data_IF_516769850543
#
_entry.id   IF_516769850543
#
_cell.length_a   1.000
_cell.length_b   1.000
_cell.length_c   1.000
_cell.angle_alpha   90.00
_cell.angle_beta   90.00
_cell.angle_gamma   90.00
#
_symmetry.space_group_name_H-M   'P 1'
#
loop_
_entity.id
_entity.type
_entity.pdbx_description
1 polymer ?
#
# COMPACT_ATOMS: atom_id res chain seq x y z
N UNK A 1 -23.08 18.53 -27.13
CA UNK A 1 -23.42 17.45 -28.61
C UNK A 1 -24.88 16.63 -28.35
N UNK A 2 -24.62 15.70 -29.24
CA UNK A 2 -25.58 14.89 -29.65
C UNK A 2 -26.39 13.84 -28.52
N UNK A 3 -26.84 13.17 -28.07
CA UNK A 3 -27.15 12.14 -27.31
C UNK A 3 -26.18 10.54 -28.38
N UNK A 4 -26.69 10.70 -29.63
CA UNK A 4 -25.81 9.94 -30.43
C UNK A 4 -23.77 9.72 -30.52
N UNK A 5 -23.32 10.78 -30.29
CA UNK A 5 -22.52 11.26 -30.40
C UNK A 5 -21.26 10.83 -29.13
N UNK A 6 -22.28 11.19 -27.80
CA UNK A 6 -22.17 10.38 -26.79
C UNK A 6 -22.34 9.00 -26.39
N UNK A 7 -23.06 8.30 -26.92
CA UNK A 7 -22.90 6.77 -27.28
C UNK A 7 -22.08 6.27 -27.80
N UNK A 8 -21.31 7.08 -29.48
CA UNK A 8 -20.36 6.40 -29.99
C UNK A 8 -19.05 6.71 -29.04
N UNK A 9 -19.20 7.44 -28.49
CA UNK A 9 -18.03 7.50 -27.14
C UNK A 9 -17.51 6.47 -26.25
N UNK A 10 -18.73 6.35 -25.54
CA UNK A 10 -18.86 5.16 -24.74
C UNK A 10 -18.45 3.76 -25.62
N UNK A 11 -18.95 3.42 -26.64
CA UNK A 11 -18.77 2.24 -27.45
C UNK A 11 -16.87 2.04 -27.27
N UNK A 12 -16.56 3.41 -27.94
CA UNK A 12 -14.80 3.40 -28.15
C UNK A 12 -14.23 2.80 -27.45
N UNK A 13 -14.64 3.79 -25.87
CA UNK A 13 -13.92 3.51 -24.83
C UNK A 13 -14.51 2.93 -24.01
N UNK A 14 -15.29 1.73 -24.29
CA UNK A 14 -16.00 0.70 -23.16
C UNK A 14 -16.03 1.22 -22.21
N UNK A 15 -17.08 2.45 -22.22
CA UNK A 15 -18.09 2.74 -21.10
C UNK A 15 -19.23 2.73 -21.15
N UNK A 16 -19.76 1.91 -20.02
CA UNK A 16 -21.04 1.18 -19.74
C UNK A 16 -21.90 2.22 -18.90
N UNK A 17 -23.21 2.38 -18.61
CA UNK A 17 -23.69 3.12 -18.05
C UNK A 17 -24.75 4.37 -19.01
N UNK A 18 -26.12 5.15 -18.35
CA UNK A 18 -26.71 5.86 -18.85
C UNK A 18 -27.27 6.74 -17.97
N UNK A 19 -26.55 6.94 -16.53
CA UNK A 19 -26.83 7.43 -15.46
C UNK A 19 -26.25 8.85 -16.07
N UNK A 20 -27.18 10.37 -15.82
CA UNK A 20 -27.05 11.46 -16.34
C UNK A 20 -25.58 12.17 -16.17
N UNK A 21 -25.27 12.35 -14.46
CA UNK A 21 -23.80 12.64 -14.22
C UNK A 21 -22.78 12.24 -14.87
N UNK A 22 -22.90 10.60 -14.94
CA UNK A 22 -21.88 10.09 -15.99
C UNK A 22 -21.61 10.45 -17.58
N UNK A 23 -22.76 11.11 -18.20
CA UNK A 23 -23.20 11.35 -19.49
C UNK A 23 -22.55 12.82 -19.37
N UNK A 24 -23.21 14.23 -18.59
CA UNK A 24 -22.48 15.16 -18.58
C UNK A 24 -20.77 15.47 -18.16
N UNK A 25 -20.41 14.18 -17.42
CA UNK A 25 -18.90 13.73 -17.35
C UNK A 25 -17.84 13.91 -18.52
N UNK A 26 -18.82 12.69 -19.37
CA UNK A 26 -18.14 12.29 -20.90
C UNK A 26 -18.77 13.83 -21.45
N UNK A 27 -19.56 14.74 -21.85
CA UNK A 27 -19.50 15.75 -22.81
C UNK A 27 -18.74 16.82 -22.19
N UNK A 28 -18.59 16.86 -20.93
CA UNK A 28 -17.21 17.97 -20.47
C UNK A 28 -16.01 17.39 -21.26
N UNK A 29 -15.78 16.12 -21.20
CA UNK A 29 -14.24 15.61 -21.29
C UNK A 29 -14.06 15.72 -23.09
N UNK A 30 -15.57 15.54 -23.59
CA UNK A 30 -15.29 16.01 -25.08
C UNK A 30 -15.01 17.32 -25.65
N UNK A 31 -15.89 18.40 -25.12
CA UNK A 31 -15.73 19.95 -25.10
C UNK A 31 -14.32 20.49 -25.29
N UNK A 32 -14.01 20.15 -23.72
CA UNK A 32 -12.82 20.71 -23.07
C UNK A 32 -11.70 19.92 -24.23
N UNK A 33 -11.87 18.52 -24.79
CA UNK A 33 -10.36 18.22 -25.86
C UNK A 33 -10.02 18.96 -26.62
N UNK A 34 -10.34 19.85 -27.71
CA UNK A 34 -9.94 20.89 -28.36
C UNK A 34 -9.17 21.74 -27.78
N UNK A 35 -9.24 22.00 -26.59
CA UNK A 35 -8.30 22.75 -25.98
C UNK A 35 -7.07 22.46 -25.06
N UNK A 36 -6.27 23.72 -24.42
CA UNK A 36 -4.99 22.84 -23.75
C UNK A 36 -5.45 23.23 -22.85
N UNK A 37 -6.55 23.30 -22.05
CA UNK A 37 -6.38 23.72 -20.78
C UNK A 37 -6.56 22.28 -19.56
N UNK A 38 -5.95 22.86 -18.76
CA UNK A 38 -5.43 21.45 -17.35
C UNK A 38 -7.16 21.28 -16.98
N UNK A 39 -7.19 19.91 -17.08
CA UNK A 39 -8.64 19.39 -16.21
C UNK A 39 -7.55 18.16 -14.97
N UNK A 40 -8.57 18.56 -14.43
CA UNK A 40 -8.57 18.18 -12.98
C UNK A 40 -10.48 16.89 -12.93
N UNK A 41 -10.06 15.53 -12.75
CA UNK A 41 -10.65 14.64 -12.77
C UNK A 41 -11.21 13.98 -11.60
N UNK A 42 -11.94 13.86 -10.41
CA UNK A 42 -12.42 13.49 -9.18
C UNK A 42 -13.36 12.37 -9.26
N UNK A 43 -13.17 11.57 -8.08
CA UNK A 43 -14.28 10.85 -8.04
C UNK A 43 -13.21 9.75 -7.20
N UNK A 44 -14.54 8.87 -7.02
CA UNK A 44 -13.99 7.04 -5.63
C UNK A 44 -12.45 6.92 -6.54
N UNK A 45 -11.92 5.47 -5.60
CA UNK A 45 -11.43 4.74 -6.28
C UNK A 45 -12.15 3.82 -7.38
N UNK A 46 -11.59 3.09 -8.58
CA UNK A 46 -12.27 2.32 -9.05
C UNK A 46 -13.70 2.74 -9.81
N UNK A 47 -13.91 4.09 -9.72
CA UNK A 47 -15.43 4.43 -10.28
C UNK A 47 -14.74 4.82 -12.11
N UNK A 48 -13.71 4.32 -12.51
CA UNK A 48 -13.38 4.67 -14.23
C UNK A 48 -13.14 5.48 -14.86
N UNK A 49 -11.79 6.34 -13.83
CA UNK A 49 -11.15 7.70 -14.06
C UNK A 49 -10.34 7.86 -15.33
N UNK A 50 -9.92 6.70 -15.29
CA UNK A 50 -8.49 6.07 -16.43
C UNK A 50 -9.26 6.22 -18.18
N UNK A 51 -10.54 6.25 -18.31
CA UNK A 51 -10.84 6.31 -19.40
C UNK A 51 -11.04 8.04 -20.18
N UNK A 52 -11.64 9.25 -19.06
CA UNK A 52 -11.34 10.07 -19.50
C UNK A 52 -10.29 11.04 -19.82
N UNK A 53 -8.82 10.61 -19.69
CA UNK A 53 -8.02 11.42 -19.96
C UNK A 53 -7.40 10.67 -21.62
N UNK A 54 -7.80 9.18 -22.12
CA UNK A 54 -7.87 9.02 -23.10
C UNK A 54 -9.13 9.15 -24.17
N UNK A 55 -10.44 9.57 -23.84
CA UNK A 55 -11.11 10.74 -24.77
C UNK A 55 -10.79 11.81 -24.48
N UNK A 56 -9.98 12.66 -23.99
CA UNK A 56 -9.63 13.76 -23.81
C UNK A 56 -8.56 13.76 -25.02
N UNK A 57 -7.41 13.19 -24.60
CA UNK A 57 -6.15 13.02 -26.11
C UNK A 57 -7.01 12.47 -27.00
N UNK A 58 -7.59 11.61 -27.62
CA UNK A 58 -8.38 10.92 -29.02
C UNK A 58 -8.90 12.33 -29.44
N UNK A 59 -9.67 13.11 -28.63
CA UNK A 59 -10.26 14.03 -29.19
C UNK A 59 -9.90 15.63 -29.34
N UNK A 60 -8.20 15.82 -28.83
CA UNK A 60 -7.51 16.86 -28.48
C UNK A 60 -6.82 17.04 -30.41
N UNK A 61 -6.39 18.11 -30.58
CA UNK A 61 -5.17 18.43 -31.48
C UNK A 61 -4.22 17.85 -31.17
N UNK A 62 -3.43 17.22 -29.94
CA UNK A 62 -2.54 16.36 -29.73
C UNK A 62 -2.67 14.89 -30.19
N UNK A 63 -3.50 14.43 -30.40
CA UNK A 63 -4.15 13.07 -30.82
C UNK A 63 -3.31 11.96 -31.13
N UNK A 64 -2.32 12.86 -32.55
CA UNK A 64 -1.27 12.03 -32.83
C UNK A 64 -0.16 12.14 -32.08
N UNK A 65 0.56 13.16 -30.90
CA UNK A 65 1.10 13.03 -30.06
C UNK A 65 1.82 12.01 -29.08
N UNK A 66 2.73 12.03 -28.31
CA UNK A 66 2.51 10.99 -27.44
C UNK A 66 1.60 10.96 -26.18
N UNK A 67 0.85 9.73 -25.77
CA UNK A 67 -0.22 9.44 -24.74
C UNK A 67 1.15 8.86 -23.31
N UNK A 68 1.04 9.76 -22.25
CA UNK A 68 1.90 9.18 -21.54
C UNK A 68 0.87 9.01 -19.75
N UNK A 69 0.59 7.65 -19.62
CA UNK A 69 -0.23 7.68 -18.40
C UNK A 69 0.66 7.43 -17.01
N UNK A 70 0.75 7.79 -15.87
CA UNK A 70 1.53 7.88 -14.87
C UNK A 70 0.80 7.60 -13.35
N UNK A 71 0.73 6.94 -12.70
CA UNK A 71 0.13 6.57 -11.72
C UNK A 71 1.13 6.92 -10.32
N UNK A 72 0.78 8.47 -9.66
CA UNK A 72 1.98 8.74 -8.57
C UNK A 72 2.31 8.33 -7.18
N UNK A 73 0.86 7.63 -7.43
CA UNK A 73 0.61 6.88 -6.08
C UNK A 73 1.54 5.44 -6.03
N UNK A 74 1.58 5.29 -7.12
CA UNK A 74 2.67 3.60 -7.40
C UNK A 74 4.09 4.17 -7.46
N UNK A 75 4.15 5.39 -7.60
CA UNK A 75 5.61 5.58 -7.41
C UNK A 75 6.85 5.56 -6.07
N UNK A 76 7.42 5.50 -5.80
CA UNK A 76 8.52 5.91 -4.39
C UNK A 76 8.30 7.27 -4.49
N UNK A 77 8.06 7.87 -3.17
CA UNK A 77 8.87 9.37 -2.91
C UNK A 77 9.99 9.96 -3.29
N UNK A 78 11.15 9.01 -3.00
CA UNK A 78 12.85 9.14 -3.37
C UNK A 78 12.83 8.70 -5.08
N UNK A 79 11.86 8.52 -5.76
CA UNK A 79 12.20 8.17 -7.30
C UNK A 79 11.33 9.23 -8.14
N UNK A 80 10.45 9.84 -7.47
CA UNK A 80 9.15 9.77 -8.55
C UNK A 80 9.84 11.64 -9.07
N UNK A 81 10.56 12.52 -8.41
CA UNK A 81 11.60 13.46 -9.22
C UNK A 81 11.85 12.70 -10.25
N UNK A 82 12.87 12.19 -10.26
CA UNK A 82 13.40 11.42 -11.32
C UNK A 82 13.16 10.70 -12.84
N UNK A 83 11.72 10.01 -12.13
CA UNK A 83 10.36 9.62 -13.24
C UNK A 83 9.92 10.75 -13.92
N UNK A 84 9.59 11.60 -13.15
CA UNK A 84 8.67 12.87 -13.92
C UNK A 84 9.89 13.48 -14.43
N UNK A 85 10.68 14.07 -13.81
CA UNK A 85 11.26 15.25 -14.57
C UNK A 85 12.96 15.11 -15.46
N UNK A 86 13.00 13.41 -14.68
CA UNK A 86 14.43 12.74 -15.37
C UNK A 86 15.79 13.39 -14.25
N UNK A 87 16.87 12.72 -14.81
CA UNK A 87 17.93 12.82 -14.17
C UNK A 87 18.96 12.96 -14.88
N UNK A 88 20.55 13.61 -14.50
CA UNK A 88 21.82 13.85 -14.79
C UNK A 88 22.53 12.51 -14.13
N UNK A 89 23.73 12.18 -14.92
CA UNK A 89 24.77 10.73 -14.75
C UNK A 89 25.08 11.33 -13.12
N UNK A 90 25.03 10.72 -12.28
CA UNK A 90 25.77 10.88 -11.35
C UNK A 90 24.61 11.64 -9.73
N UNK A 91 23.59 11.96 -10.29
CA UNK A 91 22.84 12.74 -9.60
C UNK A 91 22.19 12.22 -8.77
N UNK A 92 22.44 10.60 -8.33
CA UNK A 92 22.08 10.11 -6.83
C UNK A 92 22.98 8.94 -7.06
N UNK A 93 23.06 8.15 -5.66
CA UNK A 93 23.71 6.85 -5.44
C UNK A 93 23.06 5.61 -6.81
N UNK A 94 23.57 5.36 -8.12
CA UNK A 94 22.57 4.36 -8.65
C UNK A 94 22.06 5.35 -9.95
N UNK A 95 22.62 6.52 -10.41
CA UNK A 95 22.14 7.44 -11.42
C UNK A 95 23.74 6.76 -12.82
N UNK A 96 23.49 5.80 -13.54
CA UNK A 96 24.83 5.56 -14.02
C UNK A 96 24.68 5.93 -15.18
N UNK A 97 23.76 6.78 -15.74
CA UNK A 97 23.66 7.30 -16.94
C UNK A 97 22.53 8.56 -16.74
N UNK A 98 22.67 9.28 -17.64
CA UNK A 98 21.32 10.22 -18.25
C UNK A 98 19.65 9.54 -18.20
N UNK A 99 18.82 9.99 -18.01
CA UNK A 99 18.01 9.36 -18.47
C UNK A 99 16.89 10.99 -18.24
N UNK A 100 16.01 10.65 -19.64
CA UNK A 100 14.63 11.66 -19.50
C UNK A 100 13.63 11.41 -18.91
N UNK A 101 12.94 12.35 -18.51
CA UNK A 101 11.93 12.00 -17.47
C UNK A 101 10.82 12.12 -18.43
N UNK A 102 9.46 11.51 -17.96
CA UNK A 102 7.75 11.39 -18.75
C UNK A 102 7.16 13.13 -19.25
N UNK A 103 7.95 14.17 -18.43
CA UNK A 103 7.25 15.15 -19.12
C UNK A 103 8.39 16.12 -20.45
N UNK A 104 9.33 15.11 -20.59
CA UNK A 104 10.42 15.41 -21.94
C UNK A 104 10.18 14.48 -22.81
N UNK A 105 9.70 12.90 -22.54
CA UNK A 105 9.02 12.19 -23.65
C UNK A 105 7.73 12.67 -24.31
N UNK A 106 7.24 13.45 -23.16
CA UNK A 106 5.26 14.04 -23.34
C UNK A 106 5.31 14.63 -24.23
N UNK A 107 6.82 15.57 -24.26
CA UNK A 107 6.67 16.34 -25.11
C UNK A 107 6.47 16.56 -26.43
N UNK A 108 4.81 17.71 -26.62
CA UNK A 108 3.96 17.72 -27.92
C UNK A 108 3.10 17.06 -27.87
N UNK A 109 2.48 16.49 -26.66
CA UNK A 109 1.23 15.73 -26.03
C UNK A 109 0.92 15.38 -25.19
N UNK A 110 0.48 14.62 -24.85
CA UNK A 110 -0.38 14.77 -23.29
C UNK A 110 0.23 13.79 -21.84
N UNK A 111 0.10 13.79 -21.07
CA UNK A 111 0.13 13.01 -19.25
C UNK A 111 -0.86 13.01 -18.89
N UNK A 112 -1.24 12.15 -18.34
CA UNK A 112 -2.18 11.79 -17.76
C UNK A 112 -1.56 11.47 -16.10
N UNK A 113 -1.90 12.18 -15.00
CA UNK A 113 -1.24 12.11 -13.89
C UNK A 113 -2.19 11.72 -12.64
N UNK A 114 -2.44 9.97 -12.40
CA UNK A 114 -3.73 8.93 -11.48
C UNK A 114 -2.67 9.86 -10.33
N UNK A 115 -3.87 9.86 -9.01
CA UNK A 115 -3.42 10.28 -8.04
C UNK A 115 -2.17 10.88 -7.51
N UNK A 116 -2.71 12.40 -8.34
CA UNK A 116 -1.95 13.21 -7.92
C UNK A 116 -2.24 14.26 -6.75
N UNK A 117 -3.03 13.91 -6.08
CA UNK A 117 -3.24 14.12 -4.63
C UNK A 117 -1.64 13.64 -3.78
N UNK A 118 -1.35 12.40 -3.97
CA UNK A 118 0.06 11.57 -3.25
C UNK A 118 1.44 12.34 -3.91
N UNK A 119 1.28 13.19 -4.76
CA UNK A 119 2.40 13.95 -4.60
C UNK A 119 3.44 14.58 -3.59
N UNK A 120 4.35 14.28 -3.41
CA UNK A 120 5.29 15.11 -2.32
C UNK A 120 5.39 16.84 -2.56
N UNK A 121 4.96 17.48 -1.46
CA UNK A 121 5.07 19.03 -1.82
C UNK A 121 6.26 19.45 -1.80
N UNK A 122 7.59 18.91 -2.30
CA UNK A 122 8.74 19.25 -3.86
C UNK A 122 8.01 18.95 -4.83
N UNK A 123 7.91 17.76 -5.11
CA UNK A 123 7.30 17.63 -6.48
C UNK A 123 5.81 18.03 -7.21
N UNK A 124 5.09 18.87 -6.07
CA UNK A 124 4.04 19.52 -6.63
C UNK A 124 4.53 21.00 -7.05
N UNK A 125 5.40 21.81 -6.33
CA UNK A 125 6.11 22.98 -6.98
C UNK A 125 6.60 22.60 -7.67
N UNK A 126 7.37 21.33 -8.51
CA UNK A 126 7.89 21.86 -9.79
C UNK A 126 7.19 21.00 -10.72
N UNK A 127 5.87 20.43 -10.80
CA UNK A 127 4.76 20.22 -11.21
C UNK A 127 4.10 21.56 -11.84
N UNK A 128 3.67 22.40 -10.86
CA UNK A 128 3.40 24.13 -10.65
C UNK A 128 4.38 24.84 -11.96
N UNK A 129 5.51 24.26 -11.69
CA UNK A 129 6.66 25.18 -12.65
C UNK A 129 6.40 25.02 -14.21
N UNK A 130 6.03 23.74 -14.30
CA UNK A 130 5.80 22.50 -15.68
C UNK A 130 4.32 23.68 -16.33
N UNK A 131 2.93 23.52 -15.42
CA UNK A 131 2.00 24.51 -15.43
C UNK A 131 1.40 25.91 -16.25
N UNK A 132 3.38 26.18 -15.30
CA UNK A 132 2.73 27.88 -15.56
C UNK A 132 3.73 28.20 -16.96
N UNK A 133 4.70 27.79 -16.89
CA UNK A 133 5.87 28.05 -17.93
C UNK A 133 5.92 27.19 -18.76
N UNK A 134 5.80 26.07 -18.91
CA UNK A 134 6.42 24.66 -19.59
C UNK A 134 7.72 23.91 -19.28
N UNK A 135 8.40 24.85 -18.08
CA UNK A 135 9.91 24.71 -17.68
C UNK A 135 10.01 23.73 -16.22
N UNK A 136 11.20 23.01 -16.45
CA UNK A 136 11.09 21.76 -15.67
C UNK A 136 12.81 21.79 -15.75
N UNK A 137 13.57 21.34 -14.62
CA UNK A 137 14.64 20.83 -14.07
C UNK A 137 15.19 19.44 -14.28
N UNK A 138 16.42 18.86 -14.38
CA UNK A 138 16.35 17.44 -14.30
C UNK A 138 16.70 17.29 -12.85
N UNK A 139 17.08 16.22 -12.17
CA UNK A 139 17.30 16.04 -11.04
C UNK A 139 19.13 16.22 -10.81
N UNK A 140 19.81 16.87 -10.39
CA UNK A 140 20.92 16.94 -10.25
C UNK A 140 21.11 18.11 -11.31
N UNK A 141 20.74 18.51 -12.41
CA UNK A 141 21.00 19.65 -12.99
C UNK A 141 20.59 21.15 -12.82
N UNK A 142 21.47 22.20 -13.22
CA UNK A 142 20.68 23.05 -13.35
C UNK A 142 20.41 24.15 -14.79
N UNK A 143 19.94 23.02 -15.74
CA UNK A 143 19.82 23.60 -16.74
C UNK A 143 18.22 23.55 -16.73
N UNK A 144 17.25 24.54 -17.20
CA UNK A 144 16.39 24.49 -17.35
C UNK A 144 15.72 23.77 -19.07
N UNK A 145 14.67 23.15 -18.65
CA UNK A 145 14.34 22.81 -19.91
C UNK A 145 12.77 22.48 -20.30
N UNK A 146 12.63 22.90 -21.64
CA UNK A 146 11.39 23.30 -21.64
C UNK A 146 10.31 22.04 -22.18
N UNK A 147 9.21 22.16 -22.03
CA UNK A 147 7.99 21.23 -22.79
C UNK A 147 6.83 22.01 -23.01
N UNK A 148 6.29 21.15 -23.96
CA UNK A 148 4.81 21.76 -24.50
C UNK A 148 3.79 20.74 -24.45
N UNK A 149 3.34 20.25 -23.06
CA UNK A 149 2.85 19.13 -22.78
C UNK A 149 1.01 19.72 -22.11
N UNK A 150 0.01 18.86 -22.66
CA UNK A 150 -0.84 19.35 -21.76
C UNK A 150 -1.26 18.10 -20.49
N UNK A 151 -1.50 18.69 -19.89
CA UNK A 151 -1.88 17.77 -18.39
C UNK A 151 -3.29 17.46 -17.97
N UNK A 152 -3.34 16.16 -18.04
CA UNK A 152 -4.85 15.28 -17.23
C UNK A 152 -4.64 15.23 -16.27
N UNK A 153 -4.98 15.52 -15.13
CA UNK A 153 -4.85 14.90 -13.17
C UNK A 153 -6.08 14.39 -12.79
N UNK A 154 -6.07 13.13 -12.25
CA UNK A 154 -7.01 12.52 -11.58
C UNK A 154 -6.85 12.37 -10.28
N UNK A 155 -7.47 12.03 -8.87
CA UNK A 155 -7.98 11.95 -7.67
C UNK A 155 -8.61 11.18 -7.14
N UNK A 156 -8.82 10.39 -6.38
CA UNK A 156 -9.23 10.14 -5.47
C UNK A 156 -9.93 11.02 -3.62
N UNK A 157 -9.16 11.69 -4.05
CA UNK A 157 -8.83 12.67 -2.84
C UNK A 157 -8.94 13.62 -2.29
N UNK A 158 -9.82 14.20 -1.32
CA UNK A 158 -10.17 15.48 -1.49
C UNK A 158 -8.97 16.41 -1.17
N UNK A 159 -9.13 17.28 -2.58
CA UNK A 159 -7.82 18.48 -2.21
C UNK A 159 -8.17 19.73 -1.73
N UNK A 160 -9.53 19.67 -1.04
CA UNK A 160 -9.69 20.92 -0.18
C UNK A 160 -9.24 20.71 1.11
N UNK A 161 -9.62 19.10 1.60
CA UNK A 161 -8.79 18.70 3.03
C UNK A 161 -8.20 18.40 2.99
N UNK A 162 -6.83 18.01 1.52
CA UNK A 162 -5.34 17.74 1.48
C UNK A 162 -4.90 19.23 1.79
N UNK A 163 -5.44 20.55 1.40
CA UNK A 163 -5.01 21.68 1.70
C UNK A 163 -4.86 22.12 3.13
N UNK A 164 -5.90 21.89 3.58
CA UNK A 164 -6.26 22.44 4.96
C UNK A 164 -5.51 21.63 5.60
N UNK A 165 -5.14 20.61 5.42
CA UNK A 165 -4.18 19.89 6.13
C UNK A 165 -2.79 19.87 6.19
N UNK A 166 -2.41 20.99 4.99
CA UNK A 166 -1.14 21.08 4.43
C UNK A 166 -0.65 20.26 3.57
N UNK A 167 -0.81 18.84 3.24
CA UNK A 167 -0.23 18.35 2.27
C UNK A 167 -0.60 18.16 1.18
N UNK A 168 -1.17 19.48 0.45
CA UNK A 168 -1.37 19.79 -0.91
C UNK A 168 -1.26 21.13 -0.98
N UNK A 169 -0.54 21.94 -2.40
CA UNK A 169 -0.71 23.10 -2.42
C UNK A 169 -1.49 24.15 -2.73
N UNK A 170 -1.84 25.34 -2.52
CA UNK A 170 -3.50 25.39 -2.86
C UNK A 170 -3.29 25.82 -4.35
N UNK A 171 -1.93 26.26 -4.54
CA UNK A 171 -1.72 27.05 -6.34
C UNK A 171 -1.49 26.21 -7.05
N UNK A 172 -0.95 25.10 -7.06
CA UNK A 172 -1.42 23.77 -7.48
C UNK A 172 -2.86 23.08 -7.80
N UNK A 173 -3.48 23.41 -6.49
CA UNK A 173 -5.04 22.78 -6.74
C UNK A 173 -5.74 24.04 -8.09
N UNK A 174 -5.59 25.10 -7.67
CA UNK A 174 -6.36 25.89 -8.69
C UNK A 174 -5.85 26.13 -10.56
N UNK A 175 -4.54 25.86 -10.56
CA UNK A 175 -3.92 25.57 -11.73
C UNK A 175 -4.01 24.09 -12.40
N UNK A 176 -4.64 23.54 -11.36
CA UNK A 176 -4.74 21.76 -12.14
C UNK A 176 -6.76 22.14 -11.96
N UNK A 177 -7.44 22.67 -11.47
CA UNK A 177 -8.81 22.55 -11.47
C UNK A 177 -9.51 23.72 -12.44
N UNK A 178 -8.77 24.07 -13.95
CA UNK A 178 -9.24 24.51 -14.81
C UNK A 178 -10.77 24.03 -15.38
N UNK A 179 -10.71 22.95 -15.48
CA UNK A 179 -12.11 22.03 -16.21
C UNK A 179 -12.19 20.80 -14.97
N UNK A 180 -12.93 21.13 -14.04
CA UNK A 180 -13.03 20.06 -13.50
C UNK A 180 -14.28 19.34 -13.70
N UNK A 181 -13.78 17.77 -14.06
CA UNK A 181 -14.64 16.58 -14.21
C UNK A 181 -14.73 15.84 -12.75
N UNK A 182 -16.27 15.49 -12.84
CA UNK A 182 -16.57 14.77 -11.54
C UNK A 182 -17.00 13.64 -12.30
N UNK A 183 -16.79 12.58 -11.71
CA UNK A 183 -16.94 11.01 -12.13
C UNK A 183 -17.90 10.58 -11.04
N UNK A 184 -19.09 10.04 -11.24
CA UNK A 184 -20.07 9.43 -9.95
C UNK A 184 -19.71 8.13 -9.59
N UNK A 185 -19.93 8.21 -8.03
CA UNK A 185 -19.75 6.80 -7.35
C UNK A 185 -20.75 5.67 -7.92
N UNK A 186 -20.36 4.59 -7.75
CA UNK A 186 -21.31 3.71 -8.35
C UNK A 186 -22.65 3.40 -8.07
N UNK A 187 -22.77 3.76 -6.52
CA UNK A 187 -24.27 3.76 -5.90
C UNK A 187 -24.53 4.98 -6.23
N UNK A 188 -24.40 6.20 -6.79
CA UNK A 188 -24.96 6.98 -7.31
C UNK A 188 -25.66 7.12 -8.83
N UNK A 189 -25.70 5.84 -9.59
CA UNK A 189 -25.54 5.25 -10.68
C UNK A 189 -26.53 4.76 -11.15
N UNK A 190 -27.44 4.14 -10.19
CA UNK A 190 -28.81 3.40 -10.38
C UNK A 190 -28.51 1.89 -11.34
N UNK A 191 -29.39 2.17 -11.79
CA UNK A 191 -29.50 0.92 -12.91
C UNK A 191 -28.39 0.69 -13.89
N UNK A 192 -27.33 1.32 -13.71
CA UNK A 192 -26.27 1.32 -14.48
C UNK A 192 -25.77 0.43 -13.87
N UNK A 193 -25.42 0.05 -12.10
CA UNK A 193 -24.47 -1.45 -11.73
C UNK A 193 -25.56 -3.02 -12.37
N UNK A 194 -26.57 -2.55 -12.81
CA UNK A 194 -27.32 -3.90 -13.39
C UNK A 194 -26.65 -4.24 -14.49
N UNK A 195 -26.47 -3.26 -15.68
CA UNK A 195 -25.69 -3.35 -16.79
C UNK A 195 -24.36 -3.63 -16.66
N UNK A 196 -23.63 -3.15 -15.77
CA UNK A 196 -21.90 -3.10 -15.87
C UNK A 196 -21.83 -4.80 -15.36
N UNK A 197 -22.68 -5.28 -14.21
CA UNK A 197 -22.86 -6.66 -13.31
C UNK A 197 -22.91 -7.74 -14.89
N UNK A 198 -24.08 -7.51 -16.02
CA UNK A 198 -24.32 -7.97 -16.93
C UNK A 198 -23.26 -8.05 -18.12
N UNK A 199 -22.32 -7.06 -17.87
CA UNK A 199 -21.48 -6.74 -19.38
C UNK A 199 -19.97 -7.36 -18.96
N UNK A 200 -19.96 -7.40 -17.34
CA UNK A 200 -18.99 -8.14 -17.02
C UNK A 200 -19.03 -9.52 -17.37
N UNK A 201 -20.02 -10.44 -16.39
CA UNK A 201 -20.57 -11.44 -16.72
C UNK A 201 -20.49 -12.17 -17.99
N UNK A 202 -21.08 -11.13 -19.19
CA UNK A 202 -20.60 -11.36 -20.66
C UNK A 202 -19.04 -11.93 -21.08
N UNK A 203 -18.74 -10.96 -20.17
CA UNK A 203 -17.01 -10.50 -21.05
C UNK A 203 -16.68 -12.07 -20.66
N UNK A 204 -16.96 -12.30 -19.46
CA UNK A 204 -15.80 -13.43 -18.63
C UNK A 204 -16.25 -15.03 -19.14
N UNK A 205 -17.46 -14.99 -19.43
CA UNK A 205 -18.15 -16.10 -20.38
C UNK A 205 -17.45 -16.02 -21.84
N UNK A 206 -17.13 -15.07 -22.31
CA UNK A 206 -16.47 -15.26 -23.72
C UNK A 206 -14.97 -15.32 -23.62
N UNK A 207 -14.52 -15.44 -22.63
CA UNK A 207 -13.74 -15.06 -22.80
C UNK A 207 -12.50 -16.32 -22.10
N UNK A 208 -13.81 -17.06 -21.40
CA UNK A 208 -13.14 -18.02 -20.57
C UNK A 208 -14.34 -19.56 -21.39
N UNK A 209 -15.24 -19.11 -22.15
CA UNK A 209 -15.99 -19.91 -22.89
C UNK A 209 -17.03 -20.86 -22.10
N UNK A 210 -17.70 -19.99 -21.16
CA UNK A 210 -18.24 -20.87 -19.55
C UNK A 210 -19.76 -19.85 -19.97
N UNK A 211 -20.87 -20.48 -19.56
CA UNK A 211 -22.39 -19.94 -19.61
C UNK A 211 -22.23 -18.80 -19.26
N UNK A 212 -22.56 -17.66 -19.39
CA UNK A 212 -22.86 -16.44 -18.42
C UNK A 212 -23.95 -17.04 -17.35
N UNK A 213 -23.58 -16.43 -16.09
CA UNK A 213 -24.20 -15.97 -14.48
C UNK A 213 -25.36 -14.55 -15.26
N UNK A 214 -26.49 -15.35 -14.44
CA UNK A 214 -27.85 -14.21 -14.63
C UNK A 214 -27.87 -13.90 -13.23
N UNK A 215 -28.52 -12.88 -13.33
CA UNK A 215 -29.06 -12.20 -11.71
C UNK A 215 -30.70 -12.51 -11.78
N UNK A 216 -31.14 -12.98 -10.62
CA UNK A 216 -32.84 -12.97 -10.30
C UNK A 216 -33.29 -11.75 -9.83
N UNK A 217 -34.38 -11.36 -10.11
CA UNK A 217 -35.05 -10.32 -9.75
C UNK A 217 -34.36 -9.54 -8.15
N UNK A 218 -34.43 -10.66 -7.02
CA UNK A 218 -34.35 -10.66 -5.65
C UNK A 218 -32.41 -10.52 -5.54
N UNK A 219 -31.59 -10.92 -6.39
CA UNK A 219 -30.44 -10.72 -6.75
C UNK A 219 -30.43 -9.40 -6.94
N UNK A 220 -31.54 -8.42 -8.13
CA UNK A 220 -30.67 -7.12 -8.70
C UNK A 220 -31.48 -6.30 -7.79
N UNK A 221 -31.99 -6.21 -6.86
CA UNK A 221 -32.27 -5.58 -5.61
C UNK A 221 -31.07 -5.68 -4.75
N UNK A 222 -30.33 -6.78 -4.40
CA UNK A 222 -29.49 -6.37 -3.40
C UNK A 222 -28.26 -6.30 -4.53
N UNK A 223 -28.24 -5.90 -5.68
CA UNK A 223 -27.26 -5.75 -6.06
C UNK A 223 -26.88 -3.78 -6.24
N UNK A 224 -28.48 -3.43 -6.57
CA UNK A 224 -28.59 -1.96 -6.49
C UNK A 224 -28.65 -1.23 -5.09
N UNK A 225 -29.28 -2.45 -4.06
CA UNK A 225 -29.02 -1.49 -2.34
C UNK A 225 -27.85 -1.77 -1.63
N UNK A 226 -26.48 -1.88 -2.45
CA UNK A 226 -25.44 -2.08 -1.86
C UNK A 226 -24.69 -1.04 -2.83
N UNK A 227 -23.92 -0.57 -0.97
CA UNK A 227 -22.89 0.88 -1.19
C UNK A 227 -21.49 0.77 -2.05
N UNK A 228 -21.53 -0.22 -2.91
CA UNK A 228 -19.74 -0.31 -3.77
C UNK A 228 -18.83 -0.02 -3.46
N UNK A 229 -18.50 0.39 -2.14
CA UNK A 229 -17.16 0.88 -1.75
C UNK A 229 -16.01 1.32 -2.82
N UNK A 230 -16.08 -0.42 -3.73
CA UNK A 230 -14.24 -0.05 -4.35
C UNK A 230 -15.55 0.09 -5.97
N UNK A 231 -16.75 0.46 -6.09
CA UNK A 231 -17.14 1.25 -7.27
C UNK A 231 -17.16 -0.37 -8.41
N UNK A 232 -16.94 0.24 -9.93
CA UNK A 232 -16.34 -0.27 -11.19
C UNK A 232 -15.60 -1.62 -10.57
N UNK A 233 -14.74 -1.39 -9.75
CA UNK A 233 -13.78 -2.20 -9.80
C UNK A 233 -13.52 -3.60 -9.23
N UNK A 234 -14.57 -3.04 -7.64
CA UNK A 234 -15.19 -4.19 -6.85
C UNK A 234 -16.35 -5.10 -7.28
N UNK A 235 -17.03 -4.18 -7.73
CA UNK A 235 -18.40 -4.76 -8.96
C UNK A 235 -17.69 -6.04 -10.10
N UNK A 236 -16.77 -5.30 -11.06
CA UNK A 236 -16.02 -6.26 -11.69
C UNK A 236 -15.37 -7.64 -11.01
N UNK A 237 -14.90 -7.30 -9.84
CA UNK A 237 -13.69 -8.64 -9.24
C UNK A 237 -15.01 -9.31 -8.44
N UNK A 238 -16.04 -8.96 -8.10
CA UNK A 238 -17.51 -10.00 -7.71
C UNK A 238 -17.39 -10.55 -8.38
N UNK A 239 -18.13 -9.92 -9.48
CA UNK A 239 -18.70 -10.68 -10.91
C UNK A 239 -17.59 -11.90 -11.34
N UNK A 240 -16.77 -11.87 -11.68
CA UNK A 240 -15.64 -12.47 -12.02
C UNK A 240 -15.74 -13.86 -11.05
N UNK A 241 -15.25 -13.22 -9.34
CA UNK A 241 -15.51 -14.44 -8.94
C UNK A 241 -16.63 -15.00 -8.73
N UNK A 242 -17.73 -14.83 -8.76
CA UNK A 242 -19.13 -15.38 -9.15
C UNK A 242 -19.01 -16.49 -10.33
N UNK A 243 -18.55 -15.91 -11.13
CA UNK A 243 -18.63 -16.40 -12.75
C UNK A 243 -17.63 -17.68 -12.64
N UNK A 244 -16.44 -18.01 -11.60
CA UNK A 244 -15.25 -18.83 -11.37
C UNK A 244 -16.45 -20.14 -10.55
N UNK A 245 -16.63 -19.62 -9.73
CA UNK A 245 -17.06 -20.57 -8.17
C UNK A 245 -18.34 -20.66 -8.40
N UNK A 246 -19.27 -20.35 -8.66
CA UNK A 246 -21.29 -20.89 -8.74
C UNK A 246 -20.82 -21.81 -10.23
N UNK A 247 -21.48 -23.11 -9.61
CA UNK A 247 -22.14 -24.19 -10.53
C UNK A 247 -23.33 -23.38 -11.16
N UNK A 248 -23.88 -22.65 -10.37
CA UNK A 248 -25.59 -22.54 -10.42
C UNK A 248 -25.65 -21.32 -11.49
N UNK A 249 -25.88 -21.14 -11.95
CA UNK A 249 -25.90 -20.08 -13.35
C UNK A 249 -26.94 -18.62 -13.55
N UNK A 250 -27.53 -19.16 -12.07
CA UNK A 250 -28.61 -18.32 -11.74
C UNK A 250 -28.38 -17.55 -10.30
N UNK A 251 -28.13 -16.33 -10.24
CA UNK A 251 -27.74 -16.03 -9.09
C UNK A 251 -29.09 -14.84 -8.24
N UNK A 252 -29.26 -16.00 -7.23
CA UNK A 252 -29.96 -14.94 -6.01
C UNK A 252 -29.57 -14.30 -5.03
N UNK A 253 -29.95 -13.58 -4.18
CA UNK A 253 -30.25 -12.61 -3.53
C UNK A 253 -29.81 -13.52 -2.39
N UNK A 254 -29.28 -14.53 -2.06
CA UNK A 254 -28.57 -15.48 -1.32
C UNK A 254 -27.05 -15.47 -1.15
N UNK A 255 -27.00 -16.33 -2.52
CA UNK A 255 -25.65 -16.22 -3.55
C UNK A 255 -24.60 -14.70 -3.25
N UNK A 256 -25.49 -13.97 -3.75
CA UNK A 256 -24.83 -12.39 -4.20
C UNK A 256 -24.27 -12.07 -2.74
N UNK A 257 -24.90 -12.14 -1.56
CA UNK A 257 -24.93 -11.67 -0.09
C UNK A 257 -23.72 -12.66 0.26
N UNK A 258 -23.70 -13.83 0.27
CA UNK A 258 -22.16 -14.56 0.60
C UNK A 258 -21.33 -14.22 0.02
N UNK A 259 -20.76 -13.33 -1.10
CA UNK A 259 -19.94 -12.78 -2.06
C UNK A 259 -19.92 -11.19 -1.37
N UNK A 260 -20.52 -10.46 -0.73
CA UNK A 260 -20.71 -9.46 -0.64
C UNK A 260 -19.78 -8.68 1.19
N UNK A 261 -19.32 -7.92 0.91
CA UNK A 261 -18.12 -8.01 2.13
C UNK A 261 -19.32 -7.48 3.40
N UNK A 262 -19.42 -7.74 4.56
CA UNK A 262 -20.39 -7.29 5.23
C UNK A 262 -20.32 -5.65 5.49
N UNK A 263 -21.58 -4.77 5.60
CA UNK A 263 -20.80 -3.08 5.75
C UNK A 263 -20.75 -2.92 7.18
N UNK A 264 -21.14 -3.56 7.77
CA UNK A 264 -21.37 -3.55 9.14
C UNK A 264 -20.27 -3.19 10.19
N UNK A 265 -18.71 -3.33 9.83
CA UNK A 265 -17.69 -3.47 10.46
C UNK A 265 -16.89 -2.23 10.43
N UNK A 266 -17.24 -1.38 9.43
CA UNK A 266 -16.68 0.03 9.04
C UNK A 266 -16.82 1.02 9.67
N UNK A 267 -17.94 0.96 10.65
CA UNK A 267 -18.62 1.92 11.33
C UNK A 267 -18.50 1.82 13.48
N UNK A 268 -17.45 1.17 13.62
CA UNK A 268 -17.51 1.04 15.01
C UNK A 268 -15.49 0.53 15.27
N UNK A 269 -15.11 1.54 14.56
CA UNK A 269 -13.75 1.96 15.48
C UNK A 269 -14.17 3.06 16.33
N UNK A 270 -14.29 3.27 17.66
CA UNK A 270 -14.64 4.49 18.40
C UNK A 270 -13.70 5.01 17.96
N UNK A 271 -14.31 6.28 17.77
CA UNK A 271 -13.68 7.64 17.84
C UNK A 271 -12.67 8.24 19.08
N UNK A 272 -11.65 7.69 19.01
CA UNK A 272 -10.96 8.12 19.99
C UNK A 272 -10.62 9.65 19.90
N UNK A 273 -11.53 10.56 20.37
CA UNK A 273 -11.65 12.04 20.56
C UNK A 273 -10.31 12.74 21.53
N UNK A 274 -8.97 13.31 20.65
CA UNK A 274 -8.02 13.66 20.72
C UNK A 274 -6.89 14.02 21.45
N UNK A 275 -5.87 13.79 20.78
CA UNK A 275 -4.81 14.49 20.83
C UNK A 275 -4.08 14.43 19.55
N UNK A 276 -3.77 15.92 19.53
CA UNK A 276 -2.11 16.58 18.66
C UNK A 276 -1.17 15.55 18.90
N UNK A 277 -0.23 14.89 18.76
CA UNK A 277 0.88 15.04 18.58
C UNK A 277 1.68 14.08 17.18
N UNK A 278 2.22 14.36 16.85
CA UNK A 278 3.19 14.29 15.62
C UNK A 278 3.94 12.54 16.05
N UNK A 279 3.80 11.54 15.44
CA UNK A 279 4.99 10.52 15.34
C UNK A 279 4.43 9.18 14.55
N UNK A 280 4.82 9.04 13.32
CA UNK A 280 4.67 7.99 12.46
C UNK A 280 5.31 6.58 12.75
N UNK A 281 5.95 6.99 13.95
CA UNK A 281 6.85 5.04 14.73
C UNK A 281 6.16 4.46 15.58
N UNK A 282 4.68 5.25 16.16
CA UNK A 282 4.25 4.70 17.13
C UNK A 282 2.65 3.29 16.50
N UNK A 283 2.56 3.60 15.22
CA UNK A 283 1.28 2.64 15.01
C UNK A 283 1.87 0.90 14.51
N UNK A 284 3.24 0.78 14.23
CA UNK A 284 3.92 -0.23 13.89
C UNK A 284 3.79 -0.81 15.56
N UNK A 285 4.34 -0.47 16.16
CA UNK A 285 4.82 -1.14 17.76
C UNK A 285 3.48 -1.34 18.43
N UNK A 286 2.54 -0.49 18.34
CA UNK A 286 1.10 -0.97 18.97
C UNK A 286 0.39 -2.24 17.77
N UNK A 287 0.48 -1.99 16.83
CA UNK A 287 0.32 -3.58 16.15
C UNK A 287 1.12 -4.74 16.53
N UNK A 288 2.30 -4.42 16.91
CA UNK A 288 3.30 -5.58 17.47
C UNK A 288 2.53 -6.16 18.35
N UNK A 289 2.36 -5.13 19.12
CA UNK A 289 1.95 -5.24 20.91
C UNK A 289 0.71 -6.31 20.70
N UNK A 290 -0.23 -5.71 20.04
CA UNK A 290 -1.56 -6.23 20.08
C UNK A 290 -1.62 -7.44 19.70
N UNK A 291 -0.34 -7.85 18.34
CA UNK A 291 -0.13 -9.51 17.77
C UNK A 291 0.30 -10.26 18.90
N UNK A 292 1.26 -9.63 19.71
CA UNK A 292 2.19 -9.82 20.95
C UNK A 292 1.15 -10.41 22.24
N UNK A 293 0.03 -9.86 22.22
CA UNK A 293 -0.84 -9.63 23.57
C UNK A 293 -1.53 -10.97 23.00
N UNK A 294 -2.39 -11.40 21.65
CA UNK A 294 -3.00 -11.92 21.59
C UNK A 294 -2.60 -13.56 21.09
N UNK A 295 -1.12 -13.34 20.82
CA UNK A 295 -0.29 -15.05 20.99
C UNK A 295 -0.35 -15.46 22.25
N UNK A 296 -0.29 -14.15 23.05
CA UNK A 296 0.17 -14.65 24.51
C UNK A 296 -1.43 -15.15 25.20
N UNK A 297 -2.36 -14.93 24.93
CA UNK A 297 -3.87 -15.25 25.19
C UNK A 297 -4.02 -16.34 24.52
N UNK A 298 -3.54 -16.95 23.43
CA UNK A 298 -3.46 -18.23 22.69
C UNK A 298 -2.75 -19.27 23.27
N UNK A 299 -1.46 -19.04 23.52
CA UNK A 299 0.06 -20.29 24.31
C UNK A 299 -0.90 -20.03 25.80
N UNK A 300 -2.07 -19.14 26.63
CA UNK A 300 -2.39 -19.42 27.89
C UNK A 300 -3.62 -20.25 27.96
N UNK A 301 -4.88 -20.18 27.00
CA UNK A 301 -5.45 -20.83 26.55
C UNK A 301 -5.30 -22.66 26.30
N UNK A 302 -4.10 -22.71 25.06
CA UNK A 302 -3.62 -23.94 24.82
C UNK A 302 -3.10 -24.64 26.02
N UNK A 303 -2.33 -23.92 26.69
CA UNK A 303 -2.02 -24.43 27.87
C UNK A 303 -2.71 -24.88 29.18
N UNK A 304 -4.31 -23.77 29.09
CA UNK A 304 -5.54 -24.59 29.95
C UNK A 304 -6.06 -26.12 29.45
N UNK A 305 -5.76 -26.02 27.84
CA UNK A 305 -6.58 -26.96 27.56
C UNK A 305 -5.84 -28.27 28.02
N UNK A 306 -4.20 -28.12 27.04
CA UNK A 306 -3.18 -29.24 27.64
C UNK A 306 -3.53 -29.54 29.11
N UNK A 307 -3.63 -28.65 29.86
CA UNK A 307 -4.07 -29.48 31.21
C UNK A 307 -5.16 -30.33 31.85
N UNK A 308 -5.83 -29.58 30.59
CA UNK A 308 -7.49 -30.30 30.66
C UNK A 308 -7.52 -31.64 30.39
N UNK A 309 -6.66 -31.89 28.80
CA UNK A 309 -6.57 -33.02 28.69
C UNK A 309 -5.33 -33.68 29.85
N UNK A 310 -4.70 -33.84 30.11
CA UNK A 310 -4.12 -34.35 31.02
C UNK A 310 -4.28 -34.68 32.19
N UNK A 311 -5.21 -33.76 33.03
CA UNK A 311 -6.07 -33.85 33.82
C UNK A 311 -6.95 -35.27 33.85
N UNK A 312 -7.70 -35.06 32.50
CA UNK A 312 -8.63 -36.56 32.13
C UNK A 312 -7.89 -37.96 32.04
N UNK A 313 -6.49 -37.81 31.71
CA UNK A 313 -5.92 -38.70 31.47
C UNK A 313 -4.97 -39.28 32.54
N UNK A 314 -5.36 -38.86 33.49
CA UNK A 314 -4.53 -38.88 35.13
C UNK A 314 -5.52 -39.67 35.89
N UNK A 315 -5.94 -40.91 36.04
CA UNK A 315 -6.48 -41.47 37.17
C UNK A 315 -5.76 -43.31 37.17
N UNK A 316 -4.37 -43.26 37.22
CA UNK A 316 -4.42 -44.22 38.41
C UNK A 316 -3.19 -43.75 39.45
N UNK A 317 -3.45 -43.67 40.92
CA UNK A 317 -3.07 -44.48 41.97
C UNK A 317 -2.00 -43.67 42.57
N UNK A 318 -1.56 -42.44 43.40
CA UNK A 318 -1.65 -42.98 45.00
C UNK A 318 0.48 -42.71 45.29
N UNK A 319 0.71 -41.71 45.92
CA UNK A 319 0.04 -40.89 47.12
C UNK A 319 1.11 -40.01 48.10
N UNK A 320 1.23 -39.54 48.57
CA UNK A 320 1.58 -37.95 49.71
C UNK A 320 2.46 -37.38 49.44
N UNK A 321 2.87 -36.41 49.19
CA UNK A 321 3.16 -35.50 50.95
C UNK A 321 2.97 -34.26 50.39
N UNK A 322 2.54 -33.11 51.65
CA UNK A 322 1.93 -31.85 51.26
C UNK A 322 2.94 -30.98 51.88
N UNK A 323 3.00 -29.71 51.17
CA UNK A 323 3.09 -28.59 52.27
C UNK A 323 2.80 -27.47 51.42
N UNK A 324 2.47 -26.10 52.46
CA UNK A 324 1.63 -25.42 52.25
C UNK A 324 2.27 -24.14 52.02
N UNK A 325 2.13 -23.59 51.33
CA UNK A 325 2.56 -21.73 51.81
C UNK A 325 1.73 -20.68 50.84
N UNK A 326 0.72 -20.50 51.32
CA UNK A 326 -0.05 -19.28 50.80
C UNK A 326 0.90 -18.02 50.96
N UNK A 327 0.67 -17.02 49.27
CA UNK A 327 0.56 -15.32 49.35
C UNK A 327 -0.30 -14.89 48.57
N UNK A 328 -1.17 -14.24 49.71
CA UNK A 328 -2.29 -13.46 49.03
C UNK A 328 -1.38 -11.62 48.50
N UNK A 329 -2.42 -11.28 48.18
CA UNK A 329 -2.03 -9.64 46.99
C UNK A 329 -2.18 -9.02 47.71
N UNK A 330 -1.36 -7.76 47.90
CA UNK A 330 -1.15 -6.30 48.29
C UNK A 330 -1.44 -5.32 47.11
N UNK A 331 -2.25 -4.23 47.43
CA UNK A 331 -2.68 -2.99 46.33
C UNK A 331 -1.54 -2.40 47.23
N UNK A 332 -1.85 -0.50 46.09
CA UNK A 332 -0.46 -0.25 46.32
C UNK A 332 -1.26 1.12 47.11
N UNK A 333 -0.57 1.94 47.97
CA UNK A 333 -1.19 3.13 48.62
C UNK A 333 -0.06 4.38 48.19
N UNK A 334 -1.01 4.98 48.07
CA UNK A 334 -0.02 6.31 47.48
C UNK A 334 0.70 8.03 48.36
N UNK A 335 1.58 8.22 47.33
CA UNK A 335 1.67 9.65 47.43
C UNK A 335 3.24 9.94 48.48
N UNK A 336 3.69 11.57 47.97
CA UNK A 336 4.01 12.00 47.11
C UNK A 336 5.58 12.48 47.31
N UNK A 337 5.97 13.46 45.96
CA UNK A 337 6.80 14.09 45.79
C UNK A 337 8.02 14.88 46.17
N UNK A 338 9.71 14.68 46.13
CA UNK A 338 10.24 15.52 46.83
C UNK A 338 11.75 15.61 45.78
N UNK A 339 12.03 16.23 44.79
CA UNK A 339 12.87 17.13 44.49
C UNK A 339 14.15 16.49 44.56
N UNK A 340 14.92 16.65 43.43
CA UNK A 340 16.33 17.19 42.91
C UNK A 340 17.89 16.65 43.86
N UNK A 341 18.34 16.25 42.75
CA UNK A 341 20.32 16.60 42.38
C UNK A 341 20.65 15.39 41.90
N UNK A 342 21.59 15.68 40.67
CA UNK A 342 22.73 14.70 39.88
C UNK A 342 23.75 15.45 41.36
N UNK A 343 24.92 14.73 40.93
CA UNK A 343 25.83 14.93 40.28
C UNK A 343 27.03 12.88 40.32
N UNK A 344 26.97 12.78 39.37
CA UNK A 344 28.93 12.31 39.19
C UNK A 344 29.95 11.29 40.05
N UNK A 345 29.94 10.19 39.05
CA UNK A 345 31.36 9.41 38.71
C UNK A 345 31.79 8.83 39.44
N UNK A 346 31.78 7.71 40.14
CA UNK A 346 33.61 7.06 40.21
C UNK A 346 33.43 5.45 39.84
N UNK A 347 33.83 4.53 39.14
CA UNK A 347 34.57 3.39 39.09
C UNK A 347 35.52 3.32 39.99
N UNK A 348 35.40 2.20 40.54
CA UNK A 348 37.14 0.85 40.25
C UNK A 348 36.83 -0.39 40.16
N UNK A 349 37.66 -0.86 39.16
CA UNK A 349 37.97 -2.67 39.54
C UNK A 349 38.48 -2.88 40.79
N UNK A 350 38.32 -4.14 40.29
CA UNK A 350 39.81 -4.77 40.85
C UNK A 350 38.61 -7.03 41.00
N UNK A 351 40.03 -7.74 40.54
CA UNK A 351 39.79 -9.16 40.14
C UNK A 351 40.69 -9.54 41.19
N UNK A 352 40.82 -10.70 41.47
CA UNK A 352 40.40 -12.12 41.33
C UNK A 352 40.52 -13.02 42.13
N UNK A 353 40.10 -14.54 42.77
CA UNK A 353 40.39 -15.67 43.19
C UNK A 353 39.40 -16.94 42.64
N UNK A 354 40.09 -17.69 42.06
CA UNK A 354 40.01 -19.34 41.53
C UNK A 354 40.11 -20.15 42.98
N UNK A 355 40.25 -21.56 42.70
CA UNK A 355 39.10 -22.20 42.44
C UNK A 355 38.71 -22.78 43.21
N UNK A 356 37.90 -24.34 43.57
CA UNK A 356 38.19 -25.85 43.28
C UNK A 356 36.60 -26.34 42.26
N UNK A 357 37.43 -27.53 42.08
CA UNK A 357 36.29 -28.48 41.51
C UNK A 357 34.88 -29.21 42.18
N UNK A 358 33.82 -29.50 41.08
CA UNK A 358 33.77 -30.78 41.14
C UNK A 358 32.62 -31.00 39.84
N UNK A 359 31.93 -31.95 39.11
CA UNK A 359 31.91 -32.62 38.31
C UNK A 359 30.03 -32.44 38.44
N UNK A 360 29.49 -32.29 37.45
CA UNK A 360 27.92 -32.56 36.86
C UNK A 360 27.82 -32.30 35.69
N UNK A 361 27.84 -33.35 34.56
CA UNK A 361 26.65 -33.73 33.16
C UNK A 361 25.98 -32.68 32.96
N UNK A 362 25.88 -31.63 31.38
CA UNK A 362 25.28 -31.30 30.20
C UNK A 362 23.80 -30.84 30.78
N UNK A 363 23.43 -29.28 30.46
CA UNK A 363 22.87 -28.59 30.19
C UNK A 363 23.30 -27.86 28.90
N UNK A 364 22.64 -27.97 27.84
CA UNK A 364 22.72 -27.37 26.66
C UNK A 364 22.82 -25.42 26.95
N UNK A 365 23.95 -25.08 27.02
CA UNK A 365 24.45 -23.56 26.99
C UNK A 365 23.18 -22.71 26.11
N UNK A 366 22.36 -22.26 26.24
CA UNK A 366 21.69 -20.79 25.84
C UNK A 366 22.88 -19.62 25.40
N UNK A 367 23.39 -19.82 24.37
CA UNK A 367 24.16 -18.91 24.00
C UNK A 367 22.91 -17.48 23.24
N UNK A 368 23.47 -16.20 24.71
CA UNK A 368 22.99 -15.20 24.23
C UNK A 368 23.61 -14.96 22.86
N UNK A 369 22.48 -14.54 21.76
CA UNK A 369 22.21 -14.48 20.50
C UNK A 369 22.36 -12.86 20.22
N UNK A 370 24.27 -12.18 20.14
CA UNK A 370 23.66 -10.67 19.95
C UNK A 370 22.94 -9.94 18.83
N UNK A 371 22.12 -9.61 19.27
CA UNK A 371 21.46 -8.61 18.11
C UNK A 371 21.97 -7.68 16.92
N UNK A 372 23.12 -8.15 17.00
CA UNK A 372 24.46 -6.91 15.80
C UNK A 372 23.92 -8.00 14.43
N UNK A 373 23.20 -7.41 13.36
CA UNK A 373 23.40 -7.70 12.27
C UNK A 373 25.05 -8.28 11.55
N UNK A 374 25.88 -7.73 11.93
CA UNK A 374 27.53 -7.57 11.59
C UNK A 374 27.95 -8.90 12.32
N UNK A 375 27.32 -9.09 13.47
CA UNK A 375 28.10 -10.56 14.70
C UNK A 375 27.16 -12.00 13.65
N UNK A 376 26.17 -11.41 13.53
CA UNK A 376 25.23 -12.86 12.78
C UNK A 376 25.87 -12.97 11.69
N UNK A 377 26.11 -12.04 10.53
CA UNK A 377 26.88 -12.17 9.26
C UNK A 377 28.11 -12.75 9.87
N UNK A 378 28.71 -12.51 10.29
CA UNK A 378 30.28 -12.98 10.53
C UNK A 378 30.27 -14.37 10.95
N UNK A 379 29.31 -14.83 11.86
CA UNK A 379 29.14 -16.57 12.35
C UNK A 379 28.27 -16.81 11.18
N UNK A 380 27.49 -16.43 10.30
CA UNK A 380 26.98 -17.62 9.14
C UNK A 380 28.40 -17.67 8.10
N UNK A 381 28.97 -16.85 7.70
CA UNK A 381 30.30 -16.75 6.98
C UNK A 381 31.12 -17.63 7.82
N UNK A 382 31.70 -17.83 9.06
CA UNK A 382 32.46 -18.59 9.41
C UNK A 382 32.11 -20.34 9.45
N UNK A 383 30.39 -20.28 10.22
CA UNK A 383 30.05 -21.48 9.55
C UNK A 383 30.11 -21.99 8.43
N UNK A 384 30.02 -21.12 6.92
CA UNK A 384 29.45 -21.55 6.14
C UNK A 384 31.19 -22.20 5.26
N UNK A 385 32.45 -21.21 5.85
CA UNK A 385 33.59 -21.51 5.43
C UNK A 385 34.17 -23.17 6.41
N UNK A 386 33.48 -23.16 7.86
CA UNK A 386 34.03 -24.09 8.40
C UNK A 386 33.68 -25.76 7.61
N UNK A 387 31.93 -25.28 7.53
CA UNK A 387 31.22 -26.43 6.53
C UNK A 387 32.09 -27.39 5.27
N UNK A 388 32.16 -25.48 4.61
CA UNK A 388 32.88 -26.08 3.31
C UNK A 388 34.61 -26.11 2.80
N UNK A 389 35.23 -26.69 4.56
CA UNK A 389 36.58 -27.07 4.64
C UNK A 389 37.30 -25.57 3.97
N UNK A 390 36.62 -24.79 3.85
CA UNK A 390 38.07 -23.19 3.43
C UNK A 390 37.29 -23.12 2.06
N UNK A 391 36.66 -23.76 1.50
CA UNK A 391 36.45 -23.71 -0.32
C UNK A 391 35.53 -22.88 -0.34
N UNK A 392 36.11 -21.36 -0.59
CA UNK A 392 35.32 -19.74 -0.87
C UNK A 392 33.91 -19.85 -1.57
N UNK A 393 34.34 -20.72 -2.89
CA UNK A 393 33.31 -20.97 -4.13
C UNK A 393 32.20 -21.65 -3.60
N UNK A 394 32.01 -22.47 -2.98
CA UNK A 394 31.16 -23.24 -2.32
C UNK A 394 30.37 -22.86 -1.08
N UNK A 395 31.53 -22.28 -0.01
CA UNK A 395 30.54 -21.35 1.01
C UNK A 395 29.80 -20.29 0.62
N UNK A 396 30.39 -19.52 -0.95
CA UNK A 396 29.31 -18.18 -1.21
C UNK A 396 28.14 -18.65 -2.30
N UNK A 397 28.09 -19.52 -2.68
CA UNK A 397 26.75 -20.30 -2.92
C UNK A 397 25.48 -20.86 -2.10
N UNK A 398 26.45 -21.24 -1.10
CA UNK A 398 25.52 -21.96 0.10
C UNK A 398 25.06 -20.50 1.11
N UNK A 399 25.72 -19.07 1.44
CA UNK A 399 25.06 -18.53 1.51
C UNK A 399 24.59 -17.20 0.40
N UNK A 400 24.46 -18.00 -0.71
CA UNK A 400 23.80 -16.87 -1.45
C UNK A 400 24.44 -15.33 -2.11
N UNK A 401 25.96 -15.34 -1.94
CA UNK A 401 25.73 -14.18 -2.16
C UNK A 401 27.72 -14.45 -2.88
N UNK A 402 27.68 -13.52 -4.43
CA UNK A 402 29.00 -13.65 -4.81
C UNK A 402 30.02 -13.86 -4.11
N UNK A 403 31.31 -14.99 -4.78
CA UNK A 403 32.58 -14.94 -4.55
C UNK A 403 33.74 -13.55 -4.03
N UNK A 404 33.23 -12.37 -4.90
CA UNK A 404 33.66 -11.38 -4.83
C UNK A 404 33.42 -10.81 -3.76
N UNK A 405 31.92 -11.01 -2.95
CA UNK A 405 31.22 -10.22 -2.00
C UNK A 405 31.99 -11.36 -0.61
N UNK A 406 31.72 -12.53 -1.01
CA UNK A 406 32.46 -12.97 0.44
C UNK A 406 34.16 -13.33 0.54
N UNK A 407 34.68 -12.61 -0.53
CA UNK A 407 35.92 -12.35 -0.15
C UNK A 407 36.31 -10.87 0.74
N UNK A 408 35.53 -9.63 0.32
CA UNK A 408 35.04 -8.47 1.22
C UNK A 408 34.99 -8.84 2.35
N UNK A 409 33.76 -9.30 2.73
CA UNK A 409 33.21 -9.65 4.03
C UNK A 409 34.16 -10.36 4.21
N UNK A 410 35.22 -11.31 3.79
CA UNK A 410 36.07 -12.25 5.13
C UNK A 410 37.09 -11.04 5.32
N UNK A 411 37.69 -9.77 4.86
CA UNK A 411 38.59 -9.49 4.51
C UNK A 411 38.12 -8.05 5.80
N UNK A 412 37.19 -7.98 5.84
CA UNK A 412 36.35 -6.90 6.63
C UNK A 412 36.07 -7.51 8.27
N UNK A 413 35.82 -8.64 8.35
CA UNK A 413 35.86 -9.45 9.31
C UNK A 413 37.25 -9.80 10.12
N UNK A 414 37.73 -10.04 9.35
CA UNK A 414 38.95 -10.52 9.72
C UNK A 414 38.93 -12.13 9.94
N UNK A 415 38.42 -13.28 9.12
CA UNK A 415 38.16 -14.61 9.06
C UNK A 415 39.42 -15.11 8.37
N UNK A 416 40.23 -14.40 7.60
CA UNK A 416 41.73 -15.07 6.92
C UNK A 416 42.12 -16.55 7.73
#
# INVERSE_FOLDING_TARGET
MTKAEIQQVKLRFGIIGNNEALMRAIDIAIQVAPTDLSVLITGESGVGKESFPQIIHQYSRRKHGQYIAVNCGAIPEGTIDSELFGHEKGAFTGAIGERKGYFGEANGGTIFLDEVGELPLPTQARLLRVLESGEFIKVGSSKVEKTDVRIVAATNVNLTQAIADGRFREDLYYRLNTVPIQVPPLRERGEDVVLLFRKFASDFAEKYRMPAIQLTEDGKQVLLSYSWPGNVRQLKNITEQISIIETNREINASILKGYLPEQNNMQRLPAFFGVKEDKSFGSEREILYQVLFDMRQDVTDLKKLVHEIMAERGTVSNPTVATSTYYAPVTPAVVPPVTSSVPTIIHPSVKPVTPVDDDFQDTEKYVEESLSLDEVEKEMIRKALEKHHGKRKSAAQDLNISERTLYRKIKEYGLD
#
